data_IF_327167729415
#
_entry.id   IF_327167729415
#
_cell.length_a   1.000
_cell.length_b   1.000
_cell.length_c   1.000
_cell.angle_alpha   90.00
_cell.angle_beta   90.00
_cell.angle_gamma   90.00
#
_symmetry.space_group_name_H-M   'P 1'
#
loop_
_entity.id
_entity.type
_entity.pdbx_description
1 polymer ?
#
# COMPACT_ATOMS: atom_id res chain seq x y z
N UNK A 1 12.45 11.71 4.18
CA UNK A 1 11.04 12.22 4.27
C UNK A 1 10.06 10.79 4.52
N UNK A 2 9.01 11.10 5.34
CA UNK A 2 8.02 9.81 5.55
C UNK A 2 7.58 9.83 4.25
N UNK A 3 7.25 8.71 3.92
CA UNK A 3 6.66 7.92 2.69
C UNK A 3 5.04 7.16 3.13
N UNK A 4 3.89 7.85 3.05
CA UNK A 4 2.75 6.89 2.95
C UNK A 4 1.79 6.14 1.62
N UNK A 5 2.03 4.91 1.43
CA UNK A 5 0.69 4.54 0.30
C UNK A 5 -0.34 3.83 0.69
N UNK A 6 -1.63 3.83 0.43
CA UNK A 6 -2.28 3.13 0.36
C UNK A 6 -2.88 1.79 -0.41
N UNK A 7 -2.52 0.57 -0.18
CA UNK A 7 -2.82 -0.59 -1.35
C UNK A 7 -3.64 -1.04 -1.14
N UNK A 8 -4.59 -1.24 -2.64
CA UNK A 8 -5.70 -1.78 -2.37
C UNK A 8 -5.95 -2.76 -3.55
N UNK A 9 -6.58 -3.98 -3.20
CA UNK A 9 -7.05 -4.75 -4.32
C UNK A 9 -8.58 -5.57 -4.34
N UNK A 10 -8.72 -6.53 -4.98
CA UNK A 10 -9.73 -7.61 -4.57
C UNK A 10 -9.50 -8.20 -3.29
N UNK A 11 -10.12 -8.82 -2.78
CA UNK A 11 -9.75 -10.31 -2.08
C UNK A 11 -9.29 -11.44 -2.23
N UNK A 12 -8.31 -11.64 -3.06
CA UNK A 12 -7.37 -12.34 -4.11
C UNK A 12 -6.09 -12.39 -3.42
N UNK A 13 -5.08 -13.47 -4.14
CA UNK A 13 -4.14 -13.55 -4.11
C UNK A 13 -3.13 -12.12 -4.66
N UNK A 14 -3.50 -11.32 -5.62
CA UNK A 14 -2.94 -10.37 -5.78
C UNK A 14 -2.94 -9.00 -5.20
N UNK A 15 -3.56 -9.33 -3.99
CA UNK A 15 -3.75 -8.37 -2.97
C UNK A 15 -2.03 -9.01 -2.57
N UNK A 16 -2.74 -9.83 -1.49
CA UNK A 16 -1.45 -10.39 -0.86
C UNK A 16 -0.07 -10.62 -1.47
N UNK A 17 0.20 -10.61 -3.02
CA UNK A 17 1.51 -10.16 -3.01
C UNK A 17 1.75 -8.67 -3.32
N UNK A 18 0.81 -7.86 -3.40
CA UNK A 18 1.00 -6.74 -3.37
C UNK A 18 1.44 -5.73 -1.87
N UNK A 19 1.06 -6.26 -0.87
CA UNK A 19 1.41 -6.22 -0.25
C UNK A 19 2.55 -6.60 0.54
N UNK A 20 3.19 -8.10 0.38
CA UNK A 20 4.62 -9.09 0.55
C UNK A 20 5.33 -7.77 -0.35
N UNK A 21 4.81 -7.96 -1.76
CA UNK A 21 6.10 -6.72 -2.44
C UNK A 21 6.59 -5.83 -1.73
N UNK A 22 5.74 -4.62 -1.07
CA UNK A 22 5.72 -3.52 -0.60
C UNK A 22 6.76 -4.11 0.76
N UNK A 23 6.80 -4.98 1.64
CA UNK A 23 7.19 -5.12 2.60
C UNK A 23 8.58 -5.65 2.18
N UNK A 24 8.92 -6.31 0.87
CA UNK A 24 10.10 -6.93 0.93
C UNK A 24 10.87 -5.54 -0.01
N UNK A 25 10.33 -4.41 -0.24
CA UNK A 25 10.87 -2.91 -0.43
C UNK A 25 11.34 -2.01 0.54
N UNK A 26 11.03 -2.97 1.66
CA UNK A 26 11.13 -1.95 2.90
C UNK A 26 10.18 -1.00 3.40
N UNK A 27 9.11 -1.31 3.15
CA UNK A 27 7.79 -0.57 3.57
C UNK A 27 7.63 -1.62 4.97
N UNK A 28 6.67 -0.69 5.81
CA UNK A 28 6.46 -1.18 7.06
C UNK A 28 4.57 -1.16 6.75
N UNK A 29 4.27 -2.55 7.67
CA UNK A 29 2.42 -2.07 7.98
C UNK A 29 2.07 -0.92 8.78
N UNK A 30 0.88 -0.10 8.14
CA UNK A 30 0.43 0.89 9.33
C UNK A 30 -1.10 0.68 9.42
N UNK A 31 -1.01 0.28 11.22
CA UNK A 31 -2.64 -0.53 11.59
C UNK A 31 -3.12 -1.48 10.70
N UNK A 32 -4.25 -1.71 11.27
CA UNK A 32 -5.44 -2.85 10.98
C UNK A 32 -5.59 -2.81 8.97
N UNK A 33 -5.77 -4.10 8.76
CA UNK A 33 -6.27 -4.01 7.01
C UNK A 33 -7.51 -3.50 7.19
N UNK A 34 -8.32 -2.73 5.97
CA UNK A 34 -9.82 -2.51 5.64
C UNK A 34 -10.21 -3.66 5.04
N UNK A 35 -11.34 -3.92 4.72
CA UNK A 35 -12.21 -4.83 4.21
C UNK A 35 -13.81 -3.12 3.61
N UNK A 36 -14.07 -3.35 2.15
CA UNK A 36 -15.06 -3.18 1.91
C UNK A 36 -15.24 -3.67 0.66
N UNK A 37 -16.75 -3.79 0.34
CA UNK A 37 -17.68 -4.80 -0.71
C UNK A 37 -17.84 -3.50 -1.54
N UNK A 38 -17.35 -3.87 -2.67
CA UNK A 38 -17.21 -3.08 -4.26
C UNK A 38 -18.70 -3.88 -4.88
N UNK A 39 -19.72 -2.27 -4.63
CA UNK A 39 -21.18 -2.85 -5.45
C UNK A 39 -20.68 -2.94 -6.71
N UNK A 40 -20.04 -2.14 -7.26
CA UNK A 40 -19.64 -2.09 -9.31
C UNK A 40 -19.20 -3.69 -9.52
N UNK A 41 -18.03 -4.00 -8.75
CA UNK A 41 -17.40 -5.57 -9.58
C UNK A 41 -17.90 -6.67 -8.61
N UNK A 42 -19.10 -6.37 -7.74
CA UNK A 42 -19.74 -7.28 -6.66
C UNK A 42 -18.33 -8.22 -6.11
N UNK A 43 -17.60 -7.59 -5.60
CA UNK A 43 -16.42 -8.19 -5.15
C UNK A 43 -16.24 -7.53 -3.61
N UNK A 44 -15.12 -8.47 -2.62
CA UNK A 44 -14.72 -7.52 -1.65
C UNK A 44 -13.69 -7.05 -1.99
N UNK A 45 -13.31 -6.18 -1.35
CA UNK A 45 -11.90 -5.18 -1.69
C UNK A 45 -11.13 -4.58 0.03
N UNK A 46 -10.04 -5.68 -0.75
CA UNK A 46 -9.12 -5.00 0.70
C UNK A 46 -8.12 -3.51 0.95
N UNK A 47 -7.69 -3.19 2.05
CA UNK A 47 -7.18 -2.10 1.59
C UNK A 47 -5.77 -2.20 2.96
N UNK A 48 -4.64 -1.78 2.53
CA UNK A 48 -3.57 -1.81 3.72
C UNK A 48 -2.87 -0.42 3.29
N UNK A 49 -2.68 0.16 4.50
CA UNK A 49 -1.48 1.12 4.72
C UNK A 49 -0.33 0.72 4.86
N UNK A 50 1.04 1.32 4.24
CA UNK A 50 2.10 1.11 4.67
C UNK A 50 2.47 2.79 4.44
N UNK A 51 3.76 2.65 5.29
CA UNK A 51 4.63 3.75 5.70
C UNK A 51 6.23 3.16 5.39
N UNK A 52 6.96 4.15 5.05
CA UNK A 52 8.50 4.26 4.67
C UNK A 52 8.97 5.18 5.07
N UNK A 53 10.50 4.81 5.64
CA UNK A 53 11.15 6.14 6.23
C UNK A 53 12.01 6.14 5.53
N UNK A 54 12.96 7.36 4.70
CA UNK A 54 13.63 7.58 3.72
C UNK A 54 14.82 8.80 4.29
N UNK A 55 15.87 8.43 4.65
CA UNK A 55 16.77 9.02 4.95
C UNK A 55 17.53 10.17 3.73
N UNK A 56 17.87 11.25 3.83
CA UNK A 56 18.94 12.16 3.10
C UNK A 56 17.31 12.99 1.78
N UNK A 57 16.36 12.83 2.14
CA UNK A 57 15.28 13.12 0.88
C UNK A 57 14.50 14.02 1.52
N UNK A 58 13.77 15.00 0.56
CA UNK A 58 12.78 15.56 1.02
C UNK A 58 11.52 15.47 0.11
N UNK A 59 10.29 15.26 0.43
CA UNK A 59 9.29 15.18 0.00
C UNK A 59 8.65 16.10 -0.98
N UNK A 60 8.64 15.76 -2.67
CA UNK A 60 8.29 16.32 -3.50
C UNK A 60 6.94 15.72 -4.63
N UNK A 61 5.92 16.08 -4.80
CA UNK A 61 4.77 16.26 -5.48
C UNK A 61 4.58 14.74 -6.85
N UNK A 62 5.99 15.14 -7.26
CA UNK A 62 6.79 14.37 -8.54
C UNK A 62 7.17 12.79 -7.90
N UNK A 63 7.48 12.42 -6.37
CA UNK A 63 7.86 11.40 -5.91
C UNK A 63 6.88 10.34 -6.46
N UNK A 64 7.55 9.40 -7.60
CA UNK A 64 6.85 8.09 -7.11
C UNK A 64 6.70 7.10 -6.97
N UNK A 65 5.95 7.10 -5.70
CA UNK A 65 5.81 6.03 -4.54
C UNK A 65 6.19 5.00 -4.66
N UNK A 66 5.74 4.81 -6.00
CA UNK A 66 5.95 2.91 -5.90
C UNK A 66 7.44 2.36 -6.33
N UNK A 67 8.54 3.49 -6.78
CA UNK A 67 9.74 3.08 -6.79
C UNK A 67 10.45 3.12 -5.28
N UNK A 68 10.20 3.26 -4.46
CA UNK A 68 10.39 2.76 -3.35
C UNK A 68 10.16 2.13 -2.85
#
# INVERSE_FOLDING_TARGET
MKLYRFLTAPDDASFCHKVTAALNKGWHLFGSPTYAYDKKTKTMRCGQAVVKDVEGQEYGPDTKLSDW
#
